data_IF_644476207865
#
_entry.id   IF_644476207865
#
_cell.length_a   1.000
_cell.length_b   1.000
_cell.length_c   1.000
_cell.angle_alpha   90.00
_cell.angle_beta   90.00
_cell.angle_gamma   90.00
#
_symmetry.space_group_name_H-M   'P 1'
#
loop_
_entity.id
_entity.type
_entity.pdbx_description
1 polymer ?
#
# COMPACT_ATOMS: atom_id res chain seq x y z
N UNK A 1 -7.09 -5.83 -16.28
CA UNK A 1 -6.76 -4.35 -17.10
C UNK A 1 -6.42 -4.39 -18.81
N UNK A 2 -7.11 -4.23 -19.22
CA UNK A 2 -7.05 -3.89 -20.87
C UNK A 2 -6.42 -2.72 -21.45
N UNK A 3 -4.89 -2.82 -22.07
CA UNK A 3 -3.95 -2.10 -22.59
C UNK A 3 -4.96 -1.90 -23.98
N UNK A 4 -5.19 -0.46 -24.21
CA UNK A 4 -5.63 -0.01 -25.42
C UNK A 4 -5.15 0.86 -26.14
N UNK A 5 -4.01 0.54 -27.64
CA UNK A 5 -3.74 1.64 -28.68
C UNK A 5 -4.36 1.91 -29.36
N UNK A 6 -4.56 3.03 -29.74
CA UNK A 6 -4.94 3.90 -31.10
C UNK A 6 -3.93 4.08 -31.72
N UNK A 7 -3.78 3.62 -32.51
CA UNK A 7 -2.53 3.70 -33.49
C UNK A 7 -2.72 5.20 -34.49
N UNK A 8 -4.23 5.57 -34.39
CA UNK A 8 -4.18 6.77 -35.26
C UNK A 8 -5.95 7.51 -34.84
N UNK A 9 -5.74 8.52 -33.94
CA UNK A 9 -6.31 9.41 -33.09
C UNK A 9 -7.67 9.96 -33.92
N UNK A 10 -7.56 9.80 -35.61
CA UNK A 10 -8.36 10.23 -36.24
C UNK A 10 -9.01 8.81 -37.42
N UNK A 11 -8.51 7.86 -36.55
CA UNK A 11 -9.77 6.17 -37.25
C UNK A 11 -9.97 5.52 -35.89
N UNK A 12 -10.77 5.89 -35.42
CA UNK A 12 -11.44 5.50 -33.94
C UNK A 12 -11.36 3.77 -33.95
N UNK A 13 -11.85 3.06 -35.52
CA UNK A 13 -12.06 1.96 -36.27
C UNK A 13 -10.68 0.86 -35.71
N UNK A 14 -9.57 1.25 -35.71
CA UNK A 14 -8.77 0.36 -35.18
C UNK A 14 -8.03 0.22 -34.32
N UNK A 15 -8.89 0.29 -33.32
CA UNK A 15 -8.69 0.20 -31.64
C UNK A 15 -8.12 -1.21 -31.50
N UNK A 16 -6.40 -1.43 -31.13
CA UNK A 16 -5.38 -2.58 -30.99
C UNK A 16 -5.57 -2.96 -29.27
N UNK A 17 -5.94 -4.20 -28.96
CA UNK A 17 -6.07 -4.33 -27.81
C UNK A 17 -4.57 -5.34 -27.73
N UNK A 18 -4.05 -5.07 -26.22
CA UNK A 18 -2.87 -6.18 -26.13
C UNK A 18 -3.39 -6.44 -24.59
N UNK A 19 -2.50 -7.96 -25.13
CA UNK A 19 -2.99 -9.08 -24.25
C UNK A 19 -4.33 -9.72 -23.68
N UNK A 20 -5.01 -9.86 -25.04
CA UNK A 20 -6.28 -10.01 -24.94
C UNK A 20 -6.03 -11.85 -24.99
N UNK A 21 -6.85 -12.45 -23.68
CA UNK A 21 -6.88 -14.14 -24.52
C UNK A 21 -8.23 -14.40 -25.42
N UNK A 22 -8.74 -15.35 -26.10
CA UNK A 22 -9.38 -15.77 -26.72
C UNK A 22 -11.17 -15.33 -26.55
N UNK A 23 -11.29 -15.23 -25.30
CA UNK A 23 -12.54 -14.66 -24.00
C UNK A 23 -12.62 -13.45 -23.85
N UNK A 24 -11.43 -12.76 -24.52
CA UNK A 24 -11.35 -11.46 -23.90
C UNK A 24 -11.08 -11.29 -22.97
N UNK A 25 -10.64 -12.08 -21.82
CA UNK A 25 -9.76 -11.27 -20.45
C UNK A 25 -8.11 -11.25 -20.78
N UNK A 26 -7.97 -10.14 -19.94
CA UNK A 26 -6.26 -9.85 -20.08
C UNK A 26 -5.53 -11.26 -19.74
N UNK A 27 -4.63 -11.42 -20.94
CA UNK A 27 -3.51 -12.64 -20.16
C UNK A 27 -2.60 -11.61 -18.89
N UNK A 28 -2.34 -10.14 -18.99
CA UNK A 28 -1.39 -9.51 -18.33
C UNK A 28 -2.60 -8.72 -17.43
N UNK A 29 -2.23 -9.64 -16.00
CA UNK A 29 -3.14 -8.53 -14.98
C UNK A 29 -2.75 -7.90 -13.67
N UNK A 30 -2.02 -6.86 -14.83
CA UNK A 30 -1.13 -5.21 -13.99
C UNK A 30 -1.92 -3.93 -15.01
N UNK A 31 -2.33 -3.26 -14.23
CA UNK A 31 -2.64 -1.87 -14.05
C UNK A 31 -1.45 -1.19 -14.41
N UNK A 32 -1.02 -0.59 -15.40
CA UNK A 32 0.07 0.48 -15.75
C UNK A 32 0.03 1.75 -15.07
N UNK A 33 0.74 1.95 -14.32
CA UNK A 33 0.54 3.47 -13.85
C UNK A 33 1.89 4.71 -14.65
N UNK A 34 2.42 4.15 -15.82
CA UNK A 34 2.50 5.08 -16.53
C UNK A 34 3.09 3.91 -18.08
N UNK A 35 3.10 5.06 -19.23
CA UNK A 35 3.07 4.50 -21.04
C UNK A 35 4.03 5.57 -21.00
N UNK A 36 5.08 5.01 -22.00
CA UNK A 36 6.39 5.63 -22.50
C UNK A 36 6.54 5.08 -24.14
N UNK A 37 6.42 5.69 -24.90
CA UNK A 37 6.59 5.07 -26.58
C UNK A 37 8.73 5.36 -26.17
N UNK A 38 9.03 4.30 -26.84
CA UNK A 38 10.38 4.58 -27.74
C UNK A 38 10.58 5.17 -28.56
N UNK A 39 11.63 6.33 -28.92
CA UNK A 39 11.79 7.40 -29.78
C UNK A 39 11.85 6.85 -31.09
N UNK A 40 11.85 5.42 -31.51
CA UNK A 40 11.20 5.24 -33.04
C UNK A 40 10.38 4.29 -33.18
N UNK A 41 9.24 4.63 -31.87
CA UNK A 41 8.01 4.03 -31.84
C UNK A 41 7.80 2.58 -31.99
N UNK A 42 8.81 2.03 -31.86
CA UNK A 42 8.54 0.31 -31.91
C UNK A 42 8.33 0.29 -30.84
N UNK A 43 8.70 0.25 -29.31
CA UNK A 43 8.21 0.05 -27.95
C UNK A 43 7.64 0.50 -27.37
N UNK A 44 7.00 0.47 -26.47
CA UNK A 44 6.26 0.46 -25.16
C UNK A 44 7.18 0.25 -23.58
N UNK A 45 7.52 1.07 -22.82
CA UNK A 45 7.58 1.04 -21.50
C UNK A 45 6.27 1.37 -20.38
N UNK A 46 6.33 0.16 -20.14
CA UNK A 46 5.07 0.40 -18.37
C UNK A 46 5.83 0.42 -17.35
N UNK A 47 5.55 1.68 -16.54
CA UNK A 47 5.86 1.25 -14.88
C UNK A 47 4.18 0.58 -14.08
N UNK A 48 4.63 -0.64 -13.71
CA UNK A 48 3.47 -1.57 -12.92
C UNK A 48 3.89 -1.89 -11.87
N UNK A 49 2.81 -2.24 -11.20
CA UNK A 49 3.08 -3.00 -9.44
C UNK A 49 3.21 -4.46 -9.52
N UNK A 50 4.01 -4.96 -9.08
CA UNK A 50 3.66 -6.63 -9.09
C UNK A 50 4.28 -7.10 -7.63
N UNK A 51 3.97 -7.70 -6.92
CA UNK A 51 4.21 -8.07 -5.71
C UNK A 51 5.32 -7.03 -4.83
N UNK A 52 4.58 -6.01 -4.73
CA UNK A 52 5.29 -4.87 -3.50
C UNK A 52 6.57 -4.35 -4.23
N UNK A 53 6.31 -4.31 -5.53
CA UNK A 53 7.41 -3.52 -6.53
C UNK A 53 7.05 -2.40 -7.64
N UNK A 54 7.00 -1.36 -8.14
CA UNK A 54 7.02 -0.77 -9.05
C UNK A 54 7.67 -1.27 -10.20
N UNK A 55 7.63 -2.13 -10.92
CA UNK A 55 8.75 -2.32 -11.54
C UNK A 55 8.80 -1.61 -13.35
N UNK A 56 9.63 -1.69 -14.05
CA UNK A 56 9.63 -1.50 -15.48
C UNK A 56 9.42 -2.27 -16.32
N UNK A 57 8.70 -2.43 -17.44
CA UNK A 57 8.43 -3.35 -18.11
C UNK A 57 8.40 -3.21 -19.65
N UNK A 58 8.86 -3.85 -20.55
CA UNK A 58 9.03 -3.88 -21.96
C UNK A 58 8.02 -4.16 -22.97
N UNK A 59 7.46 -4.72 -24.08
CA UNK A 59 6.72 -4.99 -24.85
C UNK A 59 6.86 -4.09 -26.45
N UNK A 60 6.53 -4.82 -27.56
CA UNK A 60 6.49 -4.32 -28.76
C UNK A 60 5.30 -3.19 -28.78
N UNK A 61 5.19 -2.32 -29.75
CA UNK A 61 4.45 -1.09 -29.74
C UNK A 61 2.99 -1.86 -30.62
N UNK A 62 3.47 -2.77 -31.57
CA UNK A 62 2.76 -3.83 -32.22
C UNK A 62 2.03 -5.07 -31.78
N UNK A 63 0.45 -4.97 -31.30
CA UNK A 63 -0.51 -6.46 -30.84
C UNK A 63 0.23 -7.57 -31.59
N UNK A 64 0.23 -7.31 -32.74
CA UNK A 64 0.97 -8.75 -34.04
C UNK A 64 1.78 -9.18 -33.35
N UNK A 65 2.99 -8.51 -32.76
CA UNK A 65 4.35 -8.60 -32.67
C UNK A 65 4.41 -9.71 -30.53
N UNK A 66 3.60 -9.07 -30.50
CA UNK A 66 2.93 -9.25 -29.30
C UNK A 66 2.84 -10.46 -28.55
N UNK A 67 3.52 -11.79 -28.97
CA UNK A 67 3.02 -13.05 -28.67
C UNK A 67 3.58 -13.26 -27.41
N UNK A 68 4.43 -12.63 -26.57
CA UNK A 68 4.37 -12.76 -25.21
C UNK A 68 4.64 -12.25 -24.19
N UNK A 69 4.32 -12.44 -23.14
CA UNK A 69 3.88 -11.13 -22.06
C UNK A 69 5.05 -9.91 -21.88
N UNK A 70 4.62 -9.20 -21.58
CA UNK A 70 5.66 -8.32 -21.11
C UNK A 70 6.76 -8.59 -20.94
N UNK A 71 8.32 -8.03 -20.82
CA UNK A 71 9.39 -8.12 -19.82
C UNK A 71 9.61 -7.10 -18.65
N UNK A 72 9.95 -8.07 -18.05
CA UNK A 72 10.46 -6.65 -16.61
C UNK A 72 11.77 -6.63 -16.87
N UNK A 73 12.11 -5.25 -17.30
CA UNK A 73 13.49 -5.00 -17.32
C UNK A 73 14.27 -4.49 -16.12
N UNK A 74 13.25 -3.81 -15.01
CA UNK A 74 13.56 -3.39 -13.64
C UNK A 74 12.57 -3.95 -13.29
N UNK A 75 13.34 -4.87 -11.60
CA UNK A 75 12.72 -5.82 -10.83
C UNK A 75 12.36 -5.46 -9.43
N UNK A 76 13.43 -4.75 -9.49
CA UNK A 76 13.39 -3.88 -7.55
C UNK A 76 13.19 -2.88 -6.91
N UNK A 77 12.64 -2.04 -6.61
CA UNK A 77 12.55 -0.64 -5.76
C UNK A 77 11.11 -0.11 -6.58
N UNK A 78 10.84 0.56 -6.67
CA UNK A 78 10.12 1.96 -7.68
C UNK A 78 10.49 2.69 -8.33
N UNK A 79 9.70 2.55 -9.71
CA UNK A 79 10.31 3.32 -11.11
C UNK A 79 9.28 4.18 -10.47
N UNK A 80 9.64 5.44 -10.77
CA UNK A 80 8.96 6.73 -10.74
C UNK A 80 8.73 7.78 -11.77
N UNK A 81 9.59 7.30 -12.49
CA UNK A 81 9.50 8.08 -14.09
C UNK A 81 10.48 7.53 -15.00
N UNK A 82 10.26 7.34 -16.26
CA UNK A 82 11.00 6.95 -17.29
C UNK A 82 10.48 8.24 -18.69
N UNK A 83 12.02 8.13 -19.26
CA UNK A 83 12.60 9.03 -20.33
C UNK A 83 13.36 8.62 -21.32
N UNK A 84 12.98 8.50 -22.97
CA UNK A 84 14.10 8.14 -23.90
C UNK A 84 14.72 9.29 -24.13
N UNK A 85 15.82 8.85 -23.95
CA UNK A 85 17.43 9.91 -24.18
C UNK A 85 16.53 10.35 -25.45
N UNK A 86 16.96 10.20 -26.64
CA UNK A 86 17.08 11.12 -28.06
C UNK A 86 16.84 10.31 -28.79
N UNK A 87 16.44 10.97 -30.27
CA UNK A 87 16.20 10.26 -31.27
C UNK A 87 17.11 8.74 -31.55
N UNK A 88 18.39 9.11 -31.25
CA UNK A 88 19.80 8.20 -31.94
C UNK A 88 20.17 7.41 -30.54
N UNK A 89 19.25 6.96 -29.55
CA UNK A 89 20.19 6.78 -27.88
C UNK A 89 18.70 5.97 -27.87
N UNK A 90 18.81 4.74 -28.08
CA UNK A 90 17.97 3.97 -27.53
C UNK A 90 17.64 3.52 -25.58
N UNK A 91 18.41 4.46 -24.99
CA UNK A 91 18.73 4.28 -23.40
C UNK A 91 17.68 5.26 -22.97
N UNK A 92 17.22 4.51 -21.78
CA UNK A 92 16.23 5.18 -21.33
C UNK A 92 16.89 6.13 -19.66
N UNK A 93 16.40 7.46 -19.86
CA UNK A 93 16.60 7.77 -18.22
C UNK A 93 15.32 7.02 -17.49
N UNK A 94 16.20 6.99 -15.93
CA UNK A 94 14.77 6.49 -15.01
C UNK A 94 15.15 6.90 -13.72
N UNK A 95 14.42 7.45 -13.59
CA UNK A 95 14.20 7.85 -12.04
C UNK A 95 13.70 6.69 -11.03
N UNK A 96 13.80 6.24 -9.86
CA UNK A 96 13.68 5.03 -9.24
C UNK A 96 13.65 5.64 -7.52
N UNK A 97 13.08 4.67 -6.93
CA UNK A 97 13.50 4.74 -5.29
C UNK A 97 13.36 3.48 -4.72
N UNK A 98 13.67 3.56 -3.19
CA UNK A 98 13.36 1.91 -2.48
C UNK A 98 13.20 2.71 -0.72
N UNK A 99 13.14 1.33 -0.32
CA UNK A 99 12.72 1.59 1.37
C UNK A 99 14.18 2.30 2.29
N UNK A 100 15.26 2.16 1.10
CA UNK A 100 16.61 3.01 2.05
C UNK A 100 16.77 4.04 1.16
N UNK A 101 16.57 4.37 -0.48
CA UNK A 101 16.99 5.57 -0.80
C UNK A 101 15.81 6.28 -1.51
N UNK A 102 15.81 7.32 -1.08
CA UNK A 102 14.89 8.23 -2.05
C UNK A 102 14.83 8.82 -2.95
N UNK A 103 15.84 8.45 -3.46
CA UNK A 103 15.81 8.84 -5.27
C UNK A 103 17.12 8.64 -5.61
N UNK A 104 17.27 7.61 -6.78
CA UNK A 104 18.22 6.96 -7.60
C UNK A 104 17.70 7.86 -9.00
N UNK A 105 18.79 7.75 -10.08
CA UNK A 105 18.80 8.80 -11.26
C UNK A 105 19.73 7.96 -12.19
N UNK A 106 19.27 6.93 -13.22
CA UNK A 106 20.12 5.84 -13.99
C UNK A 106 19.73 6.69 -15.21
N UNK A 107 20.79 5.85 -16.42
CA UNK A 107 20.73 5.71 -18.00
C UNK A 107 20.75 4.27 -17.69
N UNK A 108 19.99 3.65 -18.39
CA UNK A 108 20.06 2.26 -18.74
C UNK A 108 19.86 2.20 -20.31
N UNK A 109 20.04 0.69 -20.53
CA UNK A 109 19.85 0.24 -21.85
C UNK A 109 19.22 -1.02 -21.65
N UNK A 110 17.72 -0.86 -22.41
CA UNK A 110 16.98 -1.42 -22.43
C UNK A 110 17.06 -2.91 -22.66
N UNK A 111 18.30 -3.42 -23.37
CA UNK A 111 18.84 -4.70 -23.93
C UNK A 111 19.56 -5.27 -22.75
N UNK A 112 20.23 -4.23 -22.21
CA UNK A 112 21.52 -4.65 -20.92
C UNK A 112 20.95 -4.34 -19.73
N UNK A 113 20.15 -3.73 -19.34
CA UNK A 113 19.43 -3.55 -18.18
C UNK A 113 20.03 -3.45 -16.61
N UNK A 114 21.04 -4.91 -16.89
CA UNK A 114 21.57 -5.23 -15.72
C UNK A 114 23.16 -3.82 -15.37
N UNK A 115 23.41 -3.00 -16.45
CA UNK A 115 24.65 -2.12 -16.53
C UNK A 115 24.00 -1.24 -16.43
N UNK A 116 23.10 -1.15 -16.00
CA UNK A 116 22.63 0.68 -15.13
C UNK A 116 23.81 1.49 -15.26
N UNK A 117 24.02 2.39 -15.76
CA UNK A 117 24.53 3.83 -15.00
C UNK A 117 24.24 4.61 -14.05
N UNK A 118 24.73 4.77 -12.88
CA UNK A 118 24.05 5.39 -12.00
C UNK A 118 24.48 6.93 -11.75
N UNK A 119 23.59 8.17 -12.62
CA UNK A 119 24.13 9.38 -12.19
C UNK A 119 24.09 10.09 -10.99
N UNK A 120 23.10 9.77 -10.59
CA UNK A 120 22.60 10.40 -9.30
C UNK A 120 22.09 9.37 -7.93
N UNK A 121 22.62 9.02 -6.42
CA UNK A 121 21.55 8.78 -5.87
C UNK A 121 21.93 9.40 -4.65
N UNK A 122 20.66 10.04 -3.91
CA UNK A 122 20.60 10.84 -2.76
C UNK A 122 21.07 9.90 -1.57
N UNK A 123 20.42 8.92 -1.59
CA UNK A 123 21.10 9.07 -0.11
C UNK A 123 22.39 7.96 -0.05
N UNK A 124 22.47 7.38 -1.03
CA UNK A 124 23.93 6.62 -1.37
C UNK A 124 23.86 5.24 -1.11
N UNK A 125 22.37 5.28 -1.26
CA UNK A 125 22.18 3.51 -1.44
C UNK A 125 21.91 3.76 0.15
N UNK A 126 21.33 4.35 0.73
CA UNK A 126 21.05 4.43 2.06
C UNK A 126 21.58 5.30 3.12
N UNK A 127 23.55 5.24 2.55
CA UNK A 127 24.39 5.54 3.47
C UNK A 127 24.11 6.74 4.26
N UNK A 128 23.70 8.06 3.81
CA UNK A 128 23.40 8.75 4.12
C UNK A 128 22.21 9.11 4.70
N UNK A 129 21.43 8.12 4.94
CA UNK A 129 20.65 8.02 6.20
C UNK A 129 20.28 7.28 7.19
N UNK A 130 21.97 6.56 7.39
CA UNK A 130 22.30 5.12 8.10
C UNK A 130 21.49 4.07 8.02
N UNK A 131 21.17 3.67 7.02
CA UNK A 131 20.21 3.01 6.41
C UNK A 131 20.99 1.96 5.17
N UNK A 132 20.61 0.96 5.35
CA UNK A 132 21.21 0.31 4.20
C UNK A 132 20.05 -1.06 3.73
N UNK A 133 20.38 -2.04 3.10
CA UNK A 133 19.38 -3.46 2.62
C UNK A 133 19.12 -4.22 3.12
N UNK A 134 20.81 -4.28 4.38
CA UNK A 134 20.00 -5.39 5.09
C UNK A 134 19.46 -5.27 6.45
N UNK A 135 18.55 -4.38 6.45
CA UNK A 135 17.18 -4.09 7.26
C UNK A 135 16.46 -4.56 7.10
N UNK A 136 15.95 -4.64 5.39
CA UNK A 136 14.63 -4.89 4.64
C UNK A 136 14.74 -6.83 4.17
N UNK A 137 13.75 -7.25 4.89
CA UNK A 137 13.09 -8.89 3.99
C UNK A 137 11.85 -8.38 3.51
N UNK A 138 11.67 -9.58 3.17
CA UNK A 138 10.08 -10.00 3.24
C UNK A 138 9.97 -11.21 3.33
N UNK A 139 8.62 -11.52 3.74
CA UNK A 139 7.54 -12.95 4.05
C UNK A 139 6.36 -13.50 3.18
N UNK A 140 5.63 -14.23 3.02
CA UNK A 140 4.67 -14.65 2.70
C UNK A 140 4.44 -15.45 3.44
N UNK A 141 2.91 -15.59 3.36
CA UNK A 141 2.01 -16.64 4.20
C UNK A 141 0.82 -17.05 3.62
N UNK A 142 0.29 -17.90 4.15
CA UNK A 142 -1.61 -17.97 3.56
C UNK A 142 -2.45 -17.29 4.44
N UNK A 143 -3.38 -16.47 3.21
CA UNK A 143 -4.23 -15.54 3.50
C UNK A 143 -5.24 -16.43 3.91
N UNK A 144 -6.60 -15.53 4.06
CA UNK A 144 -7.50 -16.06 4.42
C UNK A 144 -8.51 -17.29 3.48
N UNK A 145 -7.97 -17.41 1.93
CA UNK A 145 -8.51 -17.89 1.07
C UNK A 145 -7.07 -18.73 0.89
N UNK A 146 -6.92 -19.78 -0.46
CA UNK A 146 -5.68 -20.10 -1.27
C UNK A 146 -4.99 -19.49 -1.62
N UNK A 147 -4.59 -18.13 -1.37
CA UNK A 147 -3.62 -17.38 -2.00
C UNK A 147 -2.78 -17.25 -0.54
N UNK A 148 -1.43 -16.53 -1.40
CA UNK A 148 -0.16 -16.18 -0.36
C UNK A 148 -0.54 -14.56 -0.07
N UNK A 149 -0.34 -14.48 1.04
CA UNK A 149 -0.17 -12.81 1.39
C UNK A 149 1.27 -12.12 1.89
N UNK A 150 1.55 -10.92 0.88
CA UNK A 150 3.11 -10.92 1.17
C UNK A 150 2.66 -9.23 2.09
N UNK A 151 4.55 -9.38 2.88
CA UNK A 151 4.84 -8.69 4.14
C UNK A 151 6.22 -7.93 3.58
N UNK A 152 6.61 -6.57 3.55
CA UNK A 152 7.50 -6.04 4.14
C UNK A 152 8.03 -6.16 5.26
N UNK A 153 9.49 -6.85 6.07
CA UNK A 153 9.87 -5.87 7.49
C UNK A 153 10.96 -4.98 7.11
N UNK A 154 10.86 -4.48 7.93
CA UNK A 154 11.97 -3.52 8.15
C UNK A 154 12.47 -3.52 9.48
N UNK A 155 14.13 -3.63 9.74
CA UNK A 155 14.94 -3.57 11.04
C UNK A 155 15.25 -2.40 11.43
N UNK A 156 15.67 -2.40 12.69
CA UNK A 156 16.35 -1.41 13.13
C UNK A 156 18.08 -1.36 12.72
N UNK A 157 18.71 -0.16 12.42
CA UNK A 157 19.76 -0.24 11.52
C UNK A 157 21.18 -0.62 12.23
N UNK A 158 20.58 -0.68 13.85
CA UNK A 158 21.39 -1.47 15.20
C UNK A 158 20.64 -2.89 15.05
N UNK A 159 19.97 -3.81 14.42
CA UNK A 159 19.76 -4.78 14.43
C UNK A 159 20.98 -5.92 14.76
N UNK A 160 20.82 -6.66 15.83
CA UNK A 160 21.15 -7.62 16.48
C UNK A 160 20.31 -8.61 16.56
N UNK A 161 20.10 -10.10 16.34
CA UNK A 161 19.64 -11.12 15.20
C UNK A 161 19.47 -11.95 17.03
N UNK A 162 20.19 -11.74 17.93
CA UNK A 162 20.49 -12.28 19.33
C UNK A 162 19.30 -11.77 20.21
N UNK A 163 18.56 -10.22 19.89
CA UNK A 163 17.45 -9.47 20.83
C UNK A 163 16.35 -9.80 20.23
N UNK A 164 15.42 -9.42 20.93
CA UNK A 164 13.83 -9.47 21.18
C UNK A 164 13.37 -7.87 20.90
N UNK A 165 12.48 -7.63 19.80
CA UNK A 165 12.11 -6.43 19.35
C UNK A 165 10.95 -6.11 19.36
N UNK A 166 10.18 -5.60 19.72
CA UNK A 166 8.92 -4.97 19.56
C UNK A 166 8.13 -4.99 18.23
N UNK A 167 6.58 -5.25 17.97
CA UNK A 167 6.32 -5.23 16.19
C UNK A 167 5.78 -4.07 16.69
N UNK A 168 6.24 -3.43 15.18
CA UNK A 168 5.18 -1.94 14.22
C UNK A 168 4.21 -3.07 13.40
N UNK A 169 2.68 -2.78 13.66
CA UNK A 169 2.45 -3.90 12.22
C UNK A 169 1.50 -2.48 12.14
N UNK A 170 1.91 -2.15 10.56
CA UNK A 170 1.30 -0.91 9.73
C UNK A 170 0.70 -1.33 8.60
N UNK A 171 -0.67 -0.67 8.28
CA UNK A 171 -1.57 -1.29 7.52
C UNK A 171 -1.68 -0.27 6.76
N UNK A 172 -1.90 -0.36 5.57
CA UNK A 172 -2.03 0.66 4.26
C UNK A 172 -3.45 0.87 4.21
N UNK A 173 -3.69 2.30 3.75
CA UNK A 173 -4.78 2.92 3.11
C UNK A 173 -5.14 2.45 1.80
N UNK A 174 -6.52 2.89 0.95
CA UNK A 174 -6.62 2.17 -0.15
C UNK A 174 -8.48 1.79 0.23
N UNK A 175 -8.85 0.37 0.14
CA UNK A 175 -7.96 -0.80 0.49
C UNK A 175 -7.26 -1.14 -1.09
N UNK A 176 -7.70 -0.58 -2.28
CA UNK A 176 -6.79 -0.69 -3.51
C UNK A 176 -5.79 0.08 -3.20
N UNK A 177 -4.22 -0.42 -2.90
CA UNK A 177 -2.79 0.44 -2.69
C UNK A 177 -2.12 -1.13 -1.58
N UNK A 178 -0.66 -0.57 -2.06
CA UNK A 178 0.19 -1.24 -1.29
C UNK A 178 1.53 -1.17 -0.69
N UNK A 179 2.02 -1.54 -0.02
CA UNK A 179 3.20 -1.86 0.40
C UNK A 179 3.97 -1.69 -0.79
N UNK A 180 4.95 -0.98 -1.34
CA UNK A 180 5.74 -1.38 -2.26
C UNK A 180 7.23 -0.81 -1.32
N UNK A 181 8.31 -1.90 -2.17
CA UNK A 181 9.87 -0.91 -2.28
C UNK A 181 10.10 0.07 -2.27
N UNK A 182 8.90 1.11 -1.82
CA UNK A 182 8.96 2.57 -1.95
C UNK A 182 9.78 3.34 -0.87
N UNK A 183 10.60 4.63 -1.25
CA UNK A 183 10.48 5.33 -0.19
C UNK A 183 9.33 6.50 0.15
N UNK A 184 8.81 6.74 1.33
CA UNK A 184 7.81 7.57 1.48
C UNK A 184 8.25 8.74 2.60
N UNK A 185 7.79 10.14 2.53
CA UNK A 185 7.93 10.63 3.10
C UNK A 185 6.82 10.98 4.39
N UNK A 186 5.60 10.31 3.71
CA UNK A 186 4.90 10.33 5.50
C UNK A 186 4.30 8.81 6.14
N UNK A 187 4.33 7.60 6.02
CA UNK A 187 4.35 6.48 6.36
C UNK A 187 5.81 5.36 5.90
N UNK A 188 6.61 6.05 6.08
CA UNK A 188 7.92 5.53 6.28
C UNK A 188 8.62 4.08 7.32
N UNK A 189 8.41 2.93 7.27
CA UNK A 189 8.65 2.21 7.64
C UNK A 189 10.23 2.18 8.71
N UNK A 190 11.21 2.91 8.03
CA UNK A 190 12.55 3.01 8.64
C UNK A 190 12.05 3.85 9.57
N UNK A 191 11.43 5.27 10.05
CA UNK A 191 11.51 5.77 10.88
C UNK A 191 10.73 5.04 12.58
N UNK A 192 9.60 4.22 12.33
CA UNK A 192 9.41 3.46 13.68
C UNK A 192 10.45 2.12 13.77
N UNK A 193 11.57 1.81 12.79
CA UNK A 193 12.51 0.84 13.09
C UNK A 193 13.53 1.69 13.76
N UNK A 194 13.90 3.12 13.98
CA UNK A 194 14.89 3.86 14.33
C UNK A 194 14.61 4.15 15.47
N UNK A 195 12.98 3.75 16.47
CA UNK A 195 12.59 3.63 17.66
C UNK A 195 13.07 2.52 18.47
N UNK A 196 13.42 1.77 17.43
CA UNK A 196 13.76 0.30 18.14
C UNK A 196 12.86 -0.82 17.75
N UNK A 197 11.94 -0.35 17.31
CA UNK A 197 11.15 -1.74 16.43
C UNK A 197 11.42 -2.14 15.46
N UNK A 198 11.18 -3.58 15.48
CA UNK A 198 10.43 -4.31 13.88
C UNK A 198 9.62 -3.93 13.51
N UNK A 199 9.60 -3.25 11.88
CA UNK A 199 7.92 -3.27 11.34
C UNK A 199 7.39 -3.84 10.18
N UNK A 200 6.41 -4.72 10.48
CA UNK A 200 5.89 -5.62 9.25
C UNK A 200 4.80 -5.02 8.47
N UNK A 201 4.38 -4.62 7.56
CA UNK A 201 3.86 -3.66 6.20
C UNK A 201 3.28 -4.94 5.43
N UNK A 202 2.16 -5.75 5.71
CA UNK A 202 1.30 -6.70 5.31
C UNK A 202 0.59 -5.85 3.87
N UNK A 203 0.61 -7.03 2.50
CA UNK A 203 -0.45 -6.34 1.82
C UNK A 203 -1.72 -7.61 1.40
N UNK A 204 -2.53 -7.05 2.61
CA UNK A 204 -3.64 -8.11 2.86
C UNK A 204 -4.49 -7.91 1.30
N UNK A 205 -5.86 -8.77 1.36
CA UNK A 205 -6.66 -9.23 0.30
C UNK A 205 -7.37 -7.15 -0.27
N UNK A 206 -7.19 -6.86 -0.97
CA UNK A 206 -7.36 -5.42 -1.49
C UNK A 206 -5.97 -4.99 -2.53
N UNK A 207 -5.05 -5.31 -1.97
CA UNK A 207 -3.84 -4.67 -2.38
C UNK A 207 -3.80 -4.92 -3.95
N UNK A 208 -3.08 -3.91 -4.06
CA UNK A 208 -2.52 -4.01 -5.81
C UNK A 208 -1.37 -4.83 -5.98
N UNK A 209 -1.00 -4.98 -7.37
CA UNK A 209 0.22 -6.05 -7.56
C UNK A 209 0.32 -7.36 -6.93
N UNK A 210 -0.70 -7.62 -7.01
CA UNK A 210 -1.18 -8.93 -6.69
C UNK A 210 -2.12 -10.20 -7.67
N UNK A 211 -3.00 -9.64 -8.48
CA UNK A 211 -3.75 -9.77 -9.38
C UNK A 211 -4.72 -9.33 -9.33
N UNK A 212 -5.79 -9.15 -10.25
CA UNK A 212 -7.11 -8.26 -10.60
C UNK A 212 -7.68 -9.43 -9.22
N UNK A 213 -7.95 -10.76 -8.98
CA UNK A 213 -9.11 -11.53 -8.23
C UNK A 213 -8.30 -10.83 -6.82
N UNK A 214 -7.33 -10.57 -6.30
CA UNK A 214 -6.90 -10.29 -5.07
C UNK A 214 -7.24 -9.29 -5.28
N UNK A 215 -7.02 -8.40 -5.82
CA UNK A 215 -7.88 -6.81 -5.44
C UNK A 215 -9.11 -7.14 -5.25
N UNK A 216 -10.23 -7.36 -6.01
CA UNK A 216 -11.16 -7.29 -6.37
C UNK A 216 -12.04 -8.01 -4.86
N UNK A 217 -10.96 -9.12 -4.40
CA UNK A 217 -11.21 -9.63 -3.51
C UNK A 217 -11.97 -8.62 -1.77
N UNK A 218 -11.52 -7.73 -2.22
CA UNK A 218 -11.89 -6.99 -1.61
C UNK A 218 -13.75 -6.60 -1.25
N UNK A 219 -14.25 -6.97 -2.16
CA UNK A 219 -15.54 -6.44 -2.73
C UNK A 219 -16.62 -7.32 -1.68
N UNK A 220 -17.57 -5.95 -0.67
CA UNK A 220 -17.96 -7.02 0.25
C UNK A 220 -17.37 -7.83 1.57
N UNK A 221 -16.26 -7.15 1.38
CA UNK A 221 -15.26 -7.93 2.60
C UNK A 221 -14.58 -6.66 3.22
N UNK A 222 -14.79 -5.38 3.74
CA UNK A 222 -14.05 -4.89 4.03
C UNK A 222 -13.56 -4.89 5.60
N UNK A 223 -13.98 -5.92 6.02
CA UNK A 223 -14.03 -6.42 7.43
C UNK A 223 -13.76 -7.81 7.35
N UNK A 224 -13.36 -8.59 6.40
CA UNK A 224 -13.59 -9.89 6.36
C UNK A 224 -12.02 -10.81 5.92
N UNK A 225 -12.10 -10.72 4.53
CA UNK A 225 -10.89 -11.16 4.34
C UNK A 225 -9.21 -10.78 4.57
N UNK A 226 -9.66 -9.43 4.35
CA UNK A 226 -8.19 -8.84 4.39
C UNK A 226 -8.08 -8.93 6.22
N UNK A 227 -8.57 -8.41 7.16
CA UNK A 227 -9.02 -9.03 8.35
C UNK A 227 -8.55 -10.12 9.12
N UNK A 228 -9.15 -11.10 8.21
CA UNK A 228 -8.68 -12.84 8.25
C UNK A 228 -7.30 -12.59 7.77
N UNK A 229 -6.28 -12.25 6.57
CA UNK A 229 -5.32 -12.30 6.15
C UNK A 229 -4.04 -11.68 6.94
N UNK A 230 -4.37 -10.58 8.14
CA UNK A 230 -3.99 -9.53 9.44
C UNK A 230 -3.80 -10.69 10.09
N UNK A 231 -5.07 -11.57 10.97
CA UNK A 231 -4.95 -12.78 11.27
C UNK A 231 -4.04 -13.06 11.55
N UNK A 232 -3.83 -14.67 10.10
CA UNK A 232 -3.34 -14.88 9.90
C UNK A 232 -1.55 -14.54 9.80
N UNK A 233 -0.93 -13.35 9.31
CA UNK A 233 0.24 -12.84 9.10
C UNK A 233 0.57 -12.56 10.80
N UNK A 234 -0.49 -12.02 11.56
CA UNK A 234 0.31 -12.05 13.09
C UNK A 234 0.47 -13.02 13.72
N UNK A 235 -0.35 -14.11 13.63
CA UNK A 235 -0.34 -15.77 13.84
C UNK A 235 1.27 -16.82 12.99
N UNK A 236 1.75 -15.99 11.49
CA UNK A 236 2.28 -16.28 10.96
C UNK A 236 3.79 -15.51 11.97
N UNK A 237 4.30 -14.38 12.33
CA UNK A 237 5.31 -13.49 12.91
C UNK A 237 5.36 -14.36 14.29
N UNK A 238 4.28 -14.48 14.94
CA UNK A 238 4.46 -15.09 16.55
C UNK A 238 4.89 -16.66 16.32
N UNK A 239 5.04 -17.15 15.24
CA UNK A 239 5.15 -18.73 15.14
C UNK A 239 7.03 -18.69 14.47
N UNK A 240 7.23 -17.67 13.81
CA UNK A 240 7.75 -18.34 12.55
C UNK A 240 9.29 -16.59 12.60
N UNK A 241 9.14 -15.72 13.04
CA UNK A 241 9.93 -14.87 13.19
C UNK A 241 10.61 -14.75 14.69
N UNK A 242 11.79 -15.15 15.54
CA UNK A 242 12.38 -15.36 16.47
C UNK A 242 12.51 -14.26 17.27
N UNK A 243 12.90 -13.25 16.70
CA UNK A 243 13.79 -11.85 16.38
C UNK A 243 12.09 -10.94 17.03
N UNK A 244 10.90 -11.13 16.61
CA UNK A 244 9.94 -10.39 17.10
C UNK A 244 8.88 -10.71 18.53
N UNK A 245 9.14 -9.84 19.13
CA UNK A 245 7.69 -10.20 20.55
C UNK A 245 6.49 -8.94 20.16
N UNK A 246 5.96 -10.27 19.97
CA UNK A 246 4.63 -9.74 19.79
C UNK A 246 3.90 -9.47 21.22
N UNK A 247 3.97 -10.01 22.48
CA UNK A 247 3.79 -9.52 23.42
C UNK A 247 3.70 -8.03 23.82
N UNK A 248 4.77 -7.58 22.80
CA UNK A 248 4.81 -5.62 22.80
C UNK A 248 4.73 -5.38 21.36
N UNK A 249 3.61 -5.57 20.96
CA UNK A 249 3.09 -5.19 19.50
C UNK A 249 2.30 -4.01 19.88
N UNK A 250 2.48 -2.83 18.71
CA UNK A 250 1.45 -2.02 18.05
C UNK A 250 0.96 -1.82 16.57
N UNK A 251 -0.07 -1.49 16.62
CA UNK A 251 -0.90 -1.41 15.10
C UNK A 251 -1.22 -0.45 14.89
N UNK A 252 -1.05 0.10 13.46
CA UNK A 252 -1.19 1.72 12.95
C UNK A 252 -1.81 1.34 11.60
N UNK A 253 -2.42 2.37 11.55
CA UNK A 253 -3.18 2.41 9.98
C UNK A 253 -3.90 3.88 9.64
N UNK A 254 -3.66 4.77 8.23
CA UNK A 254 -4.21 5.59 7.98
C UNK A 254 -5.26 5.28 7.02
N UNK A 255 -6.40 5.93 6.55
CA UNK A 255 -7.38 5.77 5.61
C UNK A 255 -8.64 4.31 5.97
N UNK A 256 -8.72 3.25 5.07
CA UNK A 256 -8.54 2.02 5.14
C UNK A 256 -7.82 1.53 6.25
N UNK A 257 -6.97 1.53 6.38
CA UNK A 257 -5.80 0.87 7.37
C UNK A 257 -6.59 1.92 8.78
N UNK A 258 -7.28 3.16 9.01
CA UNK A 258 -7.40 3.75 10.25
C UNK A 258 -9.17 2.91 10.11
N UNK A 259 -9.76 2.52 9.50
CA UNK A 259 -10.89 2.13 9.09
C UNK A 259 -10.85 0.43 9.95
N UNK A 260 -9.47 0.12 9.76
CA UNK A 260 -8.79 -1.42 9.95
C UNK A 260 -8.33 -1.53 10.73
N UNK A 261 -8.12 -0.33 11.97
CA UNK A 261 -7.69 0.02 13.21
C UNK A 261 -8.75 0.02 14.09
N UNK A 262 -10.15 0.65 13.72
CA UNK A 262 -11.27 0.72 14.31
C UNK A 262 -11.92 -0.33 14.64
N UNK A 263 -11.81 -1.46 13.40
CA UNK A 263 -12.25 -2.59 13.33
C UNK A 263 -12.21 -3.55 13.97
N UNK A 264 -10.39 -3.58 13.95
CA UNK A 264 -9.95 -4.40 14.88
C UNK A 264 -9.90 -4.08 16.32
N UNK A 265 -10.11 -2.61 16.85
CA UNK A 265 -10.48 -2.66 18.12
C UNK A 265 -11.38 -3.50 18.42
N UNK A 266 -12.49 -3.72 17.62
CA UNK A 266 -13.48 -4.26 18.14
C UNK A 266 -13.92 -5.99 17.85
N UNK A 267 -12.51 -6.23 17.60
CA UNK A 267 -12.07 -8.08 16.81
C UNK A 267 -11.35 -8.76 17.94
N UNK A 268 -10.92 -9.71 17.56
CA UNK A 268 -10.27 -10.45 18.84
C UNK A 268 -8.72 -10.04 18.98
N UNK A 269 -8.32 -9.81 17.88
CA UNK A 269 -6.85 -9.69 17.22
C UNK A 269 -6.67 -7.79 18.00
N UNK A 270 -7.71 -7.05 18.39
CA UNK A 270 -7.15 -6.28 18.95
C UNK A 270 -6.97 -6.29 20.03
N UNK A 271 -6.85 -7.21 20.78
CA UNK A 271 -6.48 -7.84 22.21
C UNK A 271 -4.66 -8.40 22.12
N UNK A 272 -4.29 -8.36 21.28
CA UNK A 272 -2.98 -8.86 20.71
C UNK A 272 -1.88 -7.67 21.14
N UNK A 273 -2.85 -5.82 20.77
CA UNK A 273 -1.86 -5.24 20.45
C UNK A 273 -1.87 -4.47 21.98
N UNK A 274 -1.05 -3.82 22.12
CA UNK A 274 -0.81 -2.88 23.26
C UNK A 274 -1.06 -1.37 23.35
N UNK A 275 -1.45 -0.97 21.83
CA UNK A 275 -2.23 0.58 20.81
C UNK A 275 -2.54 -0.41 19.85
N UNK A 276 -3.23 0.75 19.61
CA UNK A 276 -3.56 1.08 18.11
C UNK A 276 -3.91 2.91 17.86
N UNK A 277 -3.25 2.74 17.01
CA UNK A 277 -3.53 4.24 16.27
C UNK A 277 -3.98 3.99 14.93
N UNK A 278 -5.10 5.39 15.04
CA UNK A 278 -6.15 5.18 13.31
C UNK A 278 -5.54 6.94 13.26
N UNK A 279 -5.16 7.40 11.91
CA UNK A 279 -4.90 8.18 11.36
C UNK A 279 -6.07 8.47 10.04
N UNK A 280 -6.89 9.37 10.49
CA UNK A 280 -7.84 9.52 9.11
C UNK A 280 -9.00 8.31 8.69
N UNK A 281 -9.04 7.90 9.81
CA UNK A 281 -10.00 6.43 9.31
C UNK A 281 -11.15 6.64 8.86
N UNK A 282 -12.10 5.77 8.74
CA UNK A 282 -13.11 5.59 8.93
C UNK A 282 -13.92 4.74 10.24
N UNK A 283 -14.72 5.78 10.79
CA UNK A 283 -15.45 5.02 11.77
C UNK A 283 -16.64 4.36 11.81
N UNK A 284 -17.77 5.14 11.05
CA UNK A 284 -18.97 4.51 10.74
C UNK A 284 -19.13 4.33 8.62
N UNK A 285 -18.90 3.24 8.29
CA UNK A 285 -19.35 2.76 6.97
C UNK A 285 -20.74 2.92 6.60
N UNK A 286 -21.58 3.67 7.23
CA UNK A 286 -22.77 4.46 7.40
C UNK A 286 -22.63 5.54 7.03
N UNK A 287 -21.81 6.37 7.68
CA UNK A 287 -21.41 7.91 7.17
C UNK A 287 -20.46 8.64 6.18
N UNK A 288 -20.30 6.86 5.13
CA UNK A 288 -19.13 7.71 3.66
C UNK A 288 -19.74 8.43 2.85
N UNK A 289 -21.04 8.65 3.03
CA UNK A 289 -21.73 9.94 2.29
C UNK A 289 -21.33 11.37 2.38
N UNK A 290 -20.60 11.24 3.95
CA UNK A 290 -20.11 12.44 4.22
C UNK A 290 -19.09 12.77 3.38
N UNK A 291 -18.05 12.02 2.79
CA UNK A 291 -17.07 12.11 1.55
C UNK A 291 -17.07 12.70 0.40
N UNK A 292 -15.73 13.41 0.00
CA UNK A 292 -16.05 14.45 -1.35
C UNK A 292 -15.72 12.66 -2.38
N UNK A 293 -15.65 11.66 -2.44
CA UNK A 293 -16.02 10.52 -2.99
C UNK A 293 -16.26 9.36 -3.31
N UNK A 294 -17.56 9.25 -3.52
CA UNK A 294 -18.57 8.02 -3.49
C UNK A 294 -18.43 6.91 -4.18
N UNK A 295 -17.12 6.74 -5.09
CA UNK A 295 -16.57 5.50 -5.84
C UNK A 295 -16.54 4.56 -4.77
N UNK A 296 -15.26 4.76 -3.91
CA UNK A 296 -15.08 3.56 -2.55
C UNK A 296 -16.39 3.01 -2.34
N UNK A 297 -17.68 3.84 -1.65
CA UNK A 297 -18.33 2.72 -0.88
C UNK A 297 -19.24 2.45 -2.13
N UNK A 298 -19.45 2.98 -3.46
CA UNK A 298 -20.57 1.96 -4.54
C UNK A 298 -19.98 1.03 -5.04
N UNK A 299 -18.48 1.06 -5.12
CA UNK A 299 -17.90 -0.08 -5.71
C UNK A 299 -17.60 -1.28 -4.65
N UNK A 300 -17.32 -0.94 -3.55
CA UNK A 300 -16.70 -1.94 -2.12
C UNK A 300 -17.81 -2.04 -1.77
N UNK A 301 -19.21 -1.92 -1.52
CA UNK A 301 -20.45 -2.43 -0.41
C UNK A 301 -21.32 -2.86 -1.93
N UNK A 302 -20.91 -2.71 -3.21
CA UNK A 302 -21.85 -3.17 -4.37
C UNK A 302 -23.30 -2.77 -4.56
N UNK A 303 -22.99 -1.19 -4.47
CA UNK A 303 -24.64 -0.13 -4.42
C UNK A 303 -24.71 0.88 -3.53
N UNK A 304 -25.17 1.33 -3.62
CA UNK A 304 -25.57 2.42 -2.87
C UNK A 304 -26.24 2.14 -1.67
N UNK A 305 -25.94 3.06 -0.45
CA UNK A 305 -26.36 3.39 1.07
C UNK A 305 -27.53 2.04 1.06
N UNK A 306 -28.67 2.83 0.01
CA UNK A 306 -30.21 2.53 0.40
C UNK A 306 -30.67 1.37 -0.60
N UNK A 307 -29.74 0.39 -1.35
CA UNK A 307 -30.36 -0.15 -2.28
C UNK A 307 -29.12 -1.68 -1.69
N UNK A 308 -28.42 -1.23 -1.11
CA UNK A 308 -27.65 -2.33 -0.15
C UNK A 308 -26.94 -2.07 1.09
N UNK A 309 -27.97 -1.48 2.09
CA UNK A 309 -27.59 -1.08 3.77
C UNK A 309 -27.38 -2.40 4.17
N UNK A 310 -27.45 -3.79 3.99
CA UNK A 310 -26.83 -4.67 5.04
C UNK A 310 -25.27 -4.67 4.56
N UNK A 311 -24.59 -4.61 3.52
CA UNK A 311 -23.18 -4.13 3.19
C UNK A 311 -22.81 -3.31 4.09
N UNK A 312 -22.92 -2.20 4.24
CA UNK A 312 -22.63 -1.23 4.83
C UNK A 312 -22.67 -1.22 6.59
N UNK A 313 -23.40 -2.11 6.86
CA UNK A 313 -23.85 -2.36 8.34
C UNK A 313 -22.74 -3.15 9.00
N UNK A 314 -22.63 -4.34 8.15
CA UNK A 314 -22.17 -6.19 8.19
C UNK A 314 -20.80 -5.65 8.53
N UNK A 315 -20.13 -4.48 7.80
CA UNK A 315 -18.45 -4.00 8.12
C UNK A 315 -18.51 -2.93 8.72
N UNK A 316 -19.56 -2.66 9.68
CA UNK A 316 -19.47 -1.00 10.42
C UNK A 316 -18.82 -1.13 11.74
N UNK A 317 -17.30 -0.54 11.87
CA UNK A 317 -16.64 -0.49 13.07
C UNK A 317 -17.53 0.45 14.23
N UNK A 318 -18.34 1.13 13.99
CA UNK A 318 -19.30 1.42 15.14
C UNK A 318 -20.53 0.41 15.57
N UNK A 319 -20.93 -0.54 14.79
CA UNK A 319 -21.47 -1.27 15.49
C UNK A 319 -20.42 -2.50 16.78
N UNK A 320 -19.34 -2.71 16.39
CA UNK A 320 -18.38 -2.96 17.72
C UNK A 320 -17.79 -2.08 19.06
N UNK A 321 -18.24 -1.20 18.88
CA UNK A 321 -17.99 -0.44 20.05
C UNK A 321 -17.96 -1.23 21.70
N UNK A 322 -18.87 -1.88 21.62
CA UNK A 322 -19.47 -2.63 22.93
C UNK A 322 -17.94 -3.69 23.50
N UNK A 323 -16.69 -3.89 22.25
CA UNK A 323 -16.33 -4.96 22.81
C UNK A 323 -14.30 -3.99 22.61
N UNK A 324 -14.62 -2.40 22.69
CA UNK A 324 -13.42 -1.85 22.42
C UNK A 324 -12.96 -2.31 23.83
N UNK A 325 -11.62 -2.04 24.22
CA UNK A 325 -10.48 -2.25 24.96
C UNK A 325 -9.22 -1.81 25.23
N UNK A 326 -8.87 -1.71 24.01
CA UNK A 326 -7.31 -1.68 23.99
C UNK A 326 -6.97 -0.11 23.79
N UNK A 327 -5.96 0.65 24.49
CA UNK A 327 -5.29 1.64 24.13
C UNK A 327 -5.43 2.20 22.61
N UNK A 328 -5.55 3.63 21.92
CA UNK A 328 -5.70 3.74 21.28
C UNK A 328 -5.39 5.47 20.61
N UNK A 329 -5.14 5.40 19.83
CA UNK A 329 -4.26 7.65 19.47
C UNK A 329 -5.46 7.43 18.44
N UNK A 330 -6.07 8.61 18.44
CA UNK A 330 -6.70 9.01 17.25
C UNK A 330 -6.08 9.93 16.82
N UNK A 331 -5.71 9.99 15.68
CA UNK A 331 -5.18 11.29 14.81
C UNK A 331 -6.39 11.94 13.64
N UNK A 332 -6.80 13.14 13.34
CA UNK A 332 -7.84 13.61 12.37
C UNK A 332 -7.58 14.83 12.14
N UNK A 333 -7.67 14.86 10.97
CA UNK A 333 -6.89 16.39 10.27
C UNK A 333 -7.96 17.18 10.01
N UNK A 334 -8.40 18.62 10.44
CA UNK A 334 -9.85 19.05 10.58
C UNK A 334 -10.05 19.18 8.83
N UNK A 335 -9.01 19.32 7.41
CA UNK A 335 -9.36 19.68 6.37
C UNK A 335 -9.60 18.09 5.85
N UNK A 336 -9.67 17.05 6.18
CA UNK A 336 -10.51 16.36 5.52
C UNK A 336 -11.68 16.08 5.13
N UNK A 337 -11.76 16.27 3.94
CA UNK A 337 -13.35 16.61 3.37
C UNK A 337 -13.29 14.83 2.27
N UNK A 338 -11.95 14.00 2.70
CA UNK A 338 -12.50 12.38 2.05
C UNK A 338 -13.24 11.70 3.46
N UNK A 339 -12.80 12.08 4.50
CA UNK A 339 -13.30 10.84 5.98
C UNK A 339 -13.75 12.71 7.03
N UNK A 340 -14.76 13.09 6.65
CA UNK A 340 -14.55 13.96 7.69
C UNK A 340 -14.17 14.03 9.32
N UNK A 341 -13.74 15.45 9.76
CA UNK A 341 -13.21 15.15 11.08
C UNK A 341 -14.50 14.73 12.44
N UNK A 342 -15.58 14.26 11.87
CA UNK A 342 -16.53 13.35 12.73
C UNK A 342 -16.37 11.80 12.56
N UNK A 343 -15.52 11.44 12.09
CA UNK A 343 -14.82 9.94 11.97
C UNK A 343 -13.71 9.35 12.81
N UNK A 344 -13.22 10.46 13.31
CA UNK A 344 -11.97 10.76 14.33
C UNK A 344 -12.68 11.03 16.04
N UNK A 345 -13.36 11.97 15.41
CA UNK A 345 -14.54 12.90 17.00
C UNK A 345 -15.03 11.73 17.66
N UNK A 346 -15.84 10.47 16.52
CA UNK A 346 -16.78 9.28 17.48
C UNK A 346 -15.99 8.72 17.94
N UNK A 347 -15.59 7.90 18.20
CA UNK A 347 -14.30 7.21 18.07
C UNK A 347 -13.79 7.37 19.26
N UNK A 348 -13.46 8.54 19.34
CA UNK A 348 -12.27 8.97 20.68
C UNK A 348 -13.90 9.32 21.77
N UNK A 349 -14.84 9.40 21.34
CA UNK A 349 -15.55 9.83 22.17
C UNK A 349 -16.13 8.17 22.88
N UNK A 350 -16.16 7.69 22.17
CA UNK A 350 -16.12 5.91 22.63
C UNK A 350 -15.28 5.68 23.34
N UNK A 351 -14.32 5.70 23.06
CA UNK A 351 -13.02 5.35 23.90
C UNK A 351 -13.27 6.22 25.46
N UNK A 352 -13.56 7.37 25.70
CA UNK A 352 -13.25 8.29 27.02
C UNK A 352 -14.61 8.13 27.42
N UNK A 353 -15.89 7.65 26.79
CA UNK A 353 -17.34 7.07 27.58
C UNK A 353 -16.79 5.59 28.31
N UNK A 354 -15.94 5.26 27.39
CA UNK A 354 -15.58 3.41 28.47
C UNK A 354 -14.39 3.69 28.75
N UNK A 355 -14.23 4.70 29.20
CA UNK A 355 -12.54 5.03 30.00
C UNK A 355 -11.78 4.14 29.45
N UNK A 356 -11.02 4.41 28.34
CA UNK A 356 -10.26 3.44 27.70
C UNK A 356 -9.04 4.34 27.42
N UNK A 357 -7.82 4.56 27.68
CA UNK A 357 -7.29 5.21 27.42
C UNK A 357 -6.59 6.10 26.17
N UNK A 358 -7.05 7.27 26.04
CA UNK A 358 -6.73 7.38 24.43
C UNK A 358 -6.78 8.97 24.90
N UNK A 359 -5.51 9.31 23.44
CA UNK A 359 -5.93 10.84 22.74
C UNK A 359 -6.16 11.25 21.98
N UNK A 360 -5.81 12.23 21.69
CA UNK A 360 -6.69 13.33 20.11
C UNK A 360 -5.95 13.38 19.51
N UNK A 361 -5.54 13.76 18.45
CA UNK A 361 -4.44 14.28 17.91
C UNK A 361 -4.91 15.08 16.36
N UNK A 362 -5.44 16.68 16.67
CA UNK A 362 -5.90 17.52 15.17
C UNK A 362 -4.57 18.32 14.14
N UNK A 363 -4.92 18.76 13.58
CA UNK A 363 -4.26 19.29 12.71
C UNK A 363 -4.91 20.23 12.04
N UNK A 364 -5.23 21.29 12.36
CA UNK A 364 -6.29 22.88 11.60
C UNK A 364 -5.62 22.62 10.15
N UNK A 365 -4.73 22.60 9.89
CA UNK A 365 -4.23 23.01 8.51
C UNK A 365 -4.26 21.72 7.36
N UNK A 366 -4.20 20.29 7.94
CA UNK A 366 -4.05 19.20 7.29
C UNK A 366 -4.73 18.78 6.64
N UNK A 367 -5.12 18.31 5.48
CA UNK A 367 -6.24 16.99 5.11
C UNK A 367 -5.76 15.60 5.01
N UNK A 368 -6.52 14.90 3.79
CA UNK A 368 -6.80 13.50 3.88
C UNK A 368 -5.38 12.69 4.16
N UNK A 369 -4.77 12.32 5.28
CA UNK A 369 -3.19 11.48 5.31
C UNK A 369 -2.60 11.84 5.05
N UNK A 370 -2.62 13.63 5.34
CA UNK A 370 -1.39 14.36 4.72
C UNK A 370 -0.29 14.77 5.88
N UNK A 371 0.63 14.32 6.14
CA UNK A 371 1.20 14.33 7.49
C UNK A 371 2.31 14.82 7.45
N UNK A 372 2.92 15.75 7.12
CA UNK A 372 4.49 16.45 7.56
C UNK A 372 4.46 16.48 8.86
N UNK A 373 3.75 16.53 9.98
CA UNK A 373 3.90 16.40 11.54
C UNK A 373 3.37 14.50 11.93
N UNK A 374 3.38 13.81 11.54
CA UNK A 374 3.70 12.42 11.41
C UNK A 374 5.07 11.75 12.34
N UNK A 375 6.30 12.46 12.45
CA UNK A 375 7.04 12.32 13.04
C UNK A 375 7.34 12.82 14.00
N UNK A 376 6.45 13.69 14.62
CA UNK A 376 6.31 14.26 15.64
C UNK A 376 5.52 12.98 16.82
N UNK A 377 4.43 12.58 16.11
CA UNK A 377 3.36 11.61 16.79
C UNK A 377 4.19 10.57 17.08
N UNK A 378 5.50 10.31 16.38
CA UNK A 378 6.55 8.74 16.87
C UNK A 378 7.29 9.27 17.91
N UNK A 379 7.46 10.45 18.22
CA UNK A 379 8.35 11.02 19.53
C UNK A 379 7.18 10.90 20.75
N UNK A 380 5.73 10.95 20.37
CA UNK A 380 4.88 11.34 21.67
C UNK A 380 4.35 9.74 22.48
N UNK A 381 5.15 8.71 21.78
CA UNK A 381 4.69 6.97 22.04
C UNK A 381 5.99 6.84 22.71
#
# INVERSE_FOLDING_TARGET
>A
PRLLIIPDIQDITNVQEFFSTKDGEGAWDRSPGSIVWSQDGKELYLTAEEKGRVKLWKLPSSPLLAKDLPTAIITTGAVTEVKPLAANDDRLFVSSNSLIDNSVYSIIDPEKPSHAQILSSNSKDGKAFGLSQNQVDETWFKGAGDYDVHAWIFKPSNFDKSKKYPLAYLIHGGPQGAWTESWSTRWNPAVFAEQGYVVVTPNPTGSTGYGMDFQNGIKNQWGGRPYEDLVKGFEHIESNIQYIDTTRAVALGASYGGFMMNWVQGQPLGRKFKALVTHDGVFSTLNQYSSDELFFPHHDFDGTLWDNRENYEKWDPAAYTKNWATPHLIIHNELDYRLPISEGLAPFNVLQTKGIPSKFLSFPDENHVRAIHILHVIETF
#
